data_IF_274680660618
#
_entry.id   IF_274680660618
#
_cell.length_a   1.000
_cell.length_b   1.000
_cell.length_c   1.000
_cell.angle_alpha   90.00
_cell.angle_beta   90.00
_cell.angle_gamma   90.00
#
_symmetry.space_group_name_H-M   'P 1'
#
loop_
_entity.id
_entity.type
_entity.pdbx_description
1 polymer ?
#
# COMPACT_ATOMS: atom_id res chain seq x y z
N UNK A 1 -10.24 -14.18 12.32
CA UNK A 1 -9.16 -14.12 12.19
C UNK A 1 -8.36 -15.72 11.38
N UNK A 2 -8.35 -16.25 11.90
CA UNK A 2 -7.81 -17.25 10.94
C UNK A 2 -8.24 -17.88 9.50
N UNK A 3 -9.33 -17.82 9.04
CA UNK A 3 -10.00 -17.75 7.58
C UNK A 3 -9.19 -16.81 6.63
N UNK A 4 -9.44 -15.42 7.59
CA UNK A 4 -8.80 -14.22 6.65
C UNK A 4 -7.90 -14.15 6.11
N UNK A 5 -6.46 -14.78 7.00
CA UNK A 5 -5.50 -14.60 7.09
C UNK A 5 -4.96 -15.70 6.12
N UNK A 6 -5.40 -17.12 5.96
CA UNK A 6 -5.35 -18.21 5.45
C UNK A 6 -5.93 -17.68 3.75
N UNK A 7 -7.12 -16.81 3.78
CA UNK A 7 -7.52 -16.54 2.61
C UNK A 7 -6.64 -15.36 1.69
N UNK A 8 -5.74 -14.54 2.67
CA UNK A 8 -4.98 -13.24 1.90
C UNK A 8 -3.47 -14.60 1.64
N UNK A 9 -2.96 -15.10 2.21
CA UNK A 9 -1.65 -15.86 2.30
C UNK A 9 -1.73 -16.84 1.02
N UNK A 10 -2.99 -17.58 0.78
CA UNK A 10 -3.06 -18.22 -1.06
C UNK A 10 -2.75 -17.17 -1.63
N UNK A 11 -3.77 -16.01 -2.06
CA UNK A 11 -3.79 -14.88 -2.51
C UNK A 11 -2.41 -14.25 -2.64
N UNK A 12 -1.65 -13.55 -2.23
CA UNK A 12 -0.25 -13.12 -2.10
C UNK A 12 0.67 -14.27 -2.53
N UNK A 13 0.43 -15.66 -2.10
CA UNK A 13 1.35 -16.84 -2.81
C UNK A 13 1.29 -16.82 -4.23
N UNK A 14 0.40 -16.48 -4.93
CA UNK A 14 -0.27 -16.72 -5.78
C UNK A 14 -0.44 -15.33 -6.94
N UNK A 15 0.62 -14.05 -6.14
CA UNK A 15 0.90 -13.52 -6.87
C UNK A 15 2.58 -13.27 -7.23
N UNK A 16 2.70 -13.37 -8.11
CA UNK A 16 4.41 -13.16 -8.42
C UNK A 16 4.58 -11.72 -7.84
N UNK A 17 5.38 -11.27 -7.29
CA UNK A 17 6.62 -10.35 -6.64
C UNK A 17 7.76 -10.57 -5.96
N UNK A 18 8.95 -10.02 -7.23
CA UNK A 18 10.25 -10.06 -6.79
C UNK A 18 10.51 -9.93 -5.31
N UNK A 19 11.66 -10.28 -4.57
CA UNK A 19 12.01 -10.05 -3.14
C UNK A 19 13.46 -8.97 -3.54
N UNK A 20 12.87 -7.98 -2.81
CA UNK A 20 14.10 -6.71 -2.90
C UNK A 20 14.12 -5.70 -1.42
N UNK A 21 15.27 -5.02 -1.25
CA UNK A 21 15.05 -4.38 -0.16
C UNK A 21 14.40 -3.66 -0.21
N UNK A 22 12.95 -3.82 1.08
CA UNK A 22 11.75 -2.92 1.01
C UNK A 22 12.38 -1.64 2.09
N UNK A 23 11.37 -0.45 2.26
CA UNK A 23 11.41 0.65 2.90
C UNK A 23 10.04 -0.26 4.52
N UNK A 24 9.11 -0.66 3.77
CA UNK A 24 7.95 -1.10 4.40
C UNK A 24 7.01 -0.57 4.99
N UNK A 25 7.46 0.68 5.14
CA UNK A 25 6.68 1.95 5.97
C UNK A 25 6.70 3.35 4.97
N UNK A 26 6.14 3.24 3.37
CA UNK A 26 6.53 4.52 2.57
C UNK A 26 5.06 5.15 3.14
N UNK A 27 5.20 5.98 3.99
CA UNK A 27 3.84 7.10 4.10
C UNK A 27 4.72 8.58 3.91
N UNK A 28 3.99 9.25 4.38
CA UNK A 28 4.37 11.23 3.59
C UNK A 28 4.91 11.36 5.07
N UNK A 29 4.85 10.97 5.95
CA UNK A 29 5.95 11.27 7.30
C UNK A 29 7.87 10.97 6.64
N UNK A 30 7.51 9.81 6.15
CA UNK A 30 8.73 9.46 5.96
C UNK A 30 9.58 9.57 4.69
N UNK A 31 9.02 10.90 4.10
CA UNK A 31 9.79 11.60 2.72
C UNK A 31 9.67 12.91 2.77
N UNK A 32 10.84 13.13 3.06
CA UNK A 32 11.40 14.62 3.02
C UNK A 32 11.51 15.23 1.60
N UNK A 33 11.47 16.28 1.56
CA UNK A 33 11.85 17.11 0.53
C UNK A 33 12.99 18.07 0.92
N UNK A 34 14.28 17.84 -0.14
CA UNK A 34 15.18 18.47 0.59
C UNK A 34 15.31 19.82 0.00
N UNK A 35 15.99 20.93 1.08
CA UNK A 35 16.19 22.31 1.00
C UNK A 35 17.01 22.48 -0.51
N UNK A 36 16.51 23.21 -1.46
CA UNK A 36 17.35 24.11 -2.10
C UNK A 36 17.34 22.99 -3.51
N UNK A 37 17.10 21.98 -3.41
CA UNK A 37 16.67 20.81 -4.48
C UNK A 37 15.53 20.66 -5.31
N UNK A 38 14.90 21.93 -4.91
CA UNK A 38 13.73 21.89 -5.77
C UNK A 38 13.21 21.23 -7.12
N UNK A 39 14.34 21.70 -7.67
CA UNK A 39 14.73 21.84 -9.60
C UNK A 39 15.37 20.35 -9.93
N UNK A 40 15.82 19.84 -8.92
CA UNK A 40 16.47 18.55 -9.07
C UNK A 40 15.39 17.08 -9.46
N UNK A 41 15.89 16.37 -9.87
CA UNK A 41 15.40 14.70 -9.98
C UNK A 41 15.68 14.20 -8.78
N UNK A 42 16.30 14.62 -7.66
CA UNK A 42 16.76 13.81 -6.34
C UNK A 42 16.74 14.42 -4.93
N UNK A 43 15.27 15.46 -5.10
CA UNK A 43 15.17 16.29 -4.36
C UNK A 43 14.13 15.64 -3.22
N UNK A 44 13.79 13.90 -3.23
CA UNK A 44 13.29 13.51 -1.88
C UNK A 44 14.11 12.52 -2.03
N UNK A 45 14.32 12.31 -0.15
CA UNK A 45 14.86 11.49 0.64
C UNK A 45 13.59 10.86 1.42
N UNK A 46 13.76 9.25 1.35
CA UNK A 46 13.55 8.70 2.47
C UNK A 46 14.33 9.00 4.19
N UNK A 47 13.40 8.51 4.60
CA UNK A 47 14.06 8.27 5.99
C UNK A 47 13.40 7.15 7.01
N UNK A 48 13.80 6.85 8.30
CA UNK A 48 13.31 6.21 8.88
C UNK A 48 12.77 4.71 8.62
N UNK A 49 13.75 3.63 8.46
CA UNK A 49 13.98 2.52 8.05
C UNK A 49 13.97 1.70 8.97
N UNK A 50 12.90 1.76 9.85
CA UNK A 50 13.03 0.63 11.30
C UNK A 50 12.31 -0.31 10.78
N UNK A 51 10.92 -0.27 10.03
CA UNK A 51 10.76 -1.66 9.42
C UNK A 51 11.20 -2.18 8.09
N UNK A 52 12.46 -1.63 8.03
CA UNK A 52 13.08 -1.65 6.73
C UNK A 52 13.49 -3.20 6.43
N UNK A 53 13.08 -4.05 5.67
CA UNK A 53 13.92 -5.81 5.51
C UNK A 53 13.44 -6.10 3.84
N UNK A 54 14.43 -6.93 3.62
CA UNK A 54 14.25 -7.89 2.18
C UNK A 54 12.50 -8.28 2.41
N UNK A 55 11.47 -7.87 1.29
CA UNK A 55 10.26 -8.16 1.44
C UNK A 55 9.95 -8.03 -0.37
N UNK A 56 8.74 -7.99 -0.28
CA UNK A 56 8.13 -8.16 -1.68
C UNK A 56 8.32 -6.84 -2.22
N UNK A 57 8.42 -6.80 -3.38
CA UNK A 57 8.36 -4.77 -3.84
C UNK A 57 6.97 -4.33 -3.41
N UNK A 58 6.18 -5.65 -4.08
CA UNK A 58 4.64 -4.82 -4.10
C UNK A 58 3.91 -4.88 -2.36
N UNK A 59 4.48 -5.00 -1.78
CA UNK A 59 4.37 -4.62 -0.40
C UNK A 59 4.65 -3.14 -0.08
N UNK A 60 5.51 -2.68 -0.57
CA UNK A 60 6.00 -1.07 -0.75
C UNK A 60 5.03 -0.62 -1.48
N UNK A 61 4.74 -0.55 -3.00
CA UNK A 61 3.89 -0.18 -3.76
C UNK A 61 2.15 -0.17 -3.49
N UNK A 62 1.98 -1.60 -2.25
CA UNK A 62 0.50 -1.53 -1.79
C UNK A 62 0.34 -0.46 -0.63
N UNK A 63 1.46 -0.28 0.06
CA UNK A 63 1.26 0.15 1.02
C UNK A 63 1.13 1.67 0.70
N UNK A 64 2.32 2.21 0.38
CA UNK A 64 2.28 3.45 -0.64
C UNK A 64 1.02 4.26 -0.73
N UNK A 65 0.15 3.26 -1.78
CA UNK A 65 -0.83 4.11 -2.15
C UNK A 65 -2.05 3.59 -1.04
N UNK A 66 -2.14 2.50 -0.10
CA UNK A 66 -2.81 2.86 1.29
C UNK A 66 -3.02 3.94 1.67
N UNK A 67 -1.56 4.65 1.76
CA UNK A 67 -1.39 6.00 2.62
C UNK A 67 -2.13 7.00 1.84
N UNK A 68 -2.18 6.82 0.60
CA UNK A 68 -2.97 8.07 0.28
C UNK A 68 -4.52 8.19 0.56
N UNK A 69 -4.89 7.15 1.32
CA UNK A 69 -6.05 7.82 2.26
C UNK A 69 -6.13 8.21 3.17
N UNK A 70 -4.73 8.18 3.63
CA UNK A 70 -4.30 8.68 5.26
C UNK A 70 -4.25 10.11 5.33
N UNK A 71 -4.73 10.92 6.05
CA UNK A 71 -4.00 12.42 6.75
C UNK A 71 -4.12 12.13 8.11
N UNK A 72 -2.78 12.01 8.68
CA UNK A 72 -2.23 12.48 10.13
C UNK A 72 -2.03 13.55 10.62
N UNK A 73 -2.51 14.89 9.18
CA UNK A 73 -2.24 16.13 9.89
C UNK A 73 -3.31 16.90 10.94
N UNK A 74 -4.43 15.52 10.84
CA UNK A 74 -5.68 15.66 11.03
C UNK A 74 -5.39 16.67 12.44
N UNK A 75 -5.65 17.39 13.59
CA UNK A 75 -5.34 17.83 15.17
C UNK A 75 -6.23 17.62 15.71
N UNK A 76 -7.39 16.75 15.51
CA UNK A 76 -8.66 16.49 16.28
C UNK A 76 -9.01 14.86 16.29
N UNK A 77 -9.46 14.58 17.57
CA UNK A 77 -9.76 12.84 17.83
C UNK A 77 -10.18 12.27 15.94
N UNK A 78 -10.00 11.42 15.34
CA UNK A 78 -8.94 10.55 16.08
C UNK A 78 -7.67 10.20 15.90
N UNK A 79 -7.49 11.92 15.10
CA UNK A 79 -5.58 12.49 15.22
C UNK A 79 -5.68 12.12 13.42
N UNK A 80 -6.65 11.38 12.93
CA UNK A 80 -6.38 11.36 11.11
C UNK A 80 -7.57 11.38 10.70
N UNK A 81 -7.95 11.96 9.28
CA UNK A 81 -8.52 12.10 8.37
C UNK A 81 -8.34 10.35 7.37
N UNK A 82 -9.72 9.24 6.85
CA UNK A 82 -9.59 8.74 6.25
C UNK A 82 -10.25 8.73 5.26
N UNK A 83 -10.08 9.06 3.85
CA UNK A 83 -11.03 9.35 2.51
C UNK A 83 -10.44 8.01 1.31
N UNK A 84 -11.30 7.46 1.30
CA UNK A 84 -11.17 5.82 0.66
C UNK A 84 -10.88 6.24 -1.14
N UNK A 85 -11.74 7.58 -1.38
CA UNK A 85 -11.90 8.35 -3.08
C UNK A 85 -10.66 8.40 -3.14
N UNK A 86 -9.67 8.93 -1.94
CA UNK A 86 -7.83 9.29 -2.35
C UNK A 86 -7.10 7.98 -2.93
N UNK A 87 -7.69 6.90 -2.48
CA UNK A 87 -6.94 6.05 -3.12
C UNK A 87 -6.21 5.60 -4.58
N UNK A 88 -5.08 5.98 -5.29
CA UNK A 88 -4.73 6.41 -6.48
C UNK A 88 -5.40 5.53 -7.43
N UNK A 89 -6.08 6.11 -8.39
CA UNK A 89 -7.04 5.83 -9.26
C UNK A 89 -6.07 5.12 -10.23
N UNK A 90 -6.03 4.25 -11.73
CA UNK A 90 -5.73 3.38 -12.32
C UNK A 90 -4.73 4.40 -12.94
N UNK A 91 -4.78 5.53 -13.24
CA UNK A 91 -4.23 6.18 -14.36
C UNK A 91 -3.01 6.61 -13.33
N UNK A 92 -3.05 7.11 -11.95
CA UNK A 92 -2.10 7.63 -11.40
C UNK A 92 -1.31 6.20 -10.86
N UNK A 93 -1.60 4.68 -10.55
CA UNK A 93 -1.14 4.08 -9.97
C UNK A 93 0.03 3.89 -11.67
N UNK A 94 -0.33 3.65 -12.54
CA UNK A 94 0.11 3.54 -13.78
C UNK A 94 1.38 4.48 -13.65
N UNK A 95 1.07 5.77 -13.65
CA UNK A 95 1.66 7.14 -13.92
C UNK A 95 3.16 6.31 -13.05
N UNK A 96 3.20 6.59 -11.11
CA UNK A 96 3.75 5.91 -10.43
C UNK A 96 4.78 4.63 -11.17
N UNK A 97 4.20 4.05 -11.59
CA UNK A 97 4.37 2.08 -12.15
C UNK A 97 5.79 3.06 -13.75
N UNK A 98 5.32 3.46 -13.99
CA UNK A 98 5.71 4.50 -15.98
C UNK A 98 7.08 4.92 -14.81
N UNK A 99 7.28 5.81 -14.36
CA UNK A 99 8.35 6.16 -13.32
C UNK A 99 9.28 5.33 -12.78
N UNK A 100 8.74 4.31 -11.94
CA UNK A 100 9.37 3.34 -11.31
C UNK A 100 10.05 2.09 -12.20
N UNK A 101 9.64 1.63 -13.47
CA UNK A 101 10.05 1.21 -14.16
C UNK A 101 10.71 1.83 -15.51
N UNK A 102 10.66 3.39 -15.65
CA UNK A 102 12.32 4.11 -16.30
C UNK A 102 13.21 3.92 -16.67
N UNK A 103 13.95 3.42 -17.79
CA UNK A 103 14.92 2.66 -18.06
C UNK A 103 15.40 1.44 -18.32
N UNK A 104 14.18 0.59 -17.80
CA UNK A 104 14.25 -1.07 -16.59
C UNK A 104 13.54 -2.07 -17.69
N UNK A 105 12.99 -1.39 -18.54
CA UNK A 105 12.13 -2.43 -19.19
C UNK A 105 12.23 -2.15 -20.60
N UNK A 106 12.19 -3.35 -21.60
CA UNK A 106 11.82 -2.88 -23.01
C UNK A 106 10.47 -2.33 -24.23
N UNK A 107 10.23 -1.56 -24.60
CA UNK A 107 8.94 -1.45 -25.03
C UNK A 107 7.97 -2.41 -25.13
N UNK A 108 8.32 -3.53 -26.26
CA UNK A 108 7.23 -4.59 -25.97
C UNK A 108 6.50 -5.33 -24.65
N UNK A 109 7.20 -5.39 -23.59
CA UNK A 109 6.79 -5.89 -22.43
C UNK A 109 6.02 -5.22 -21.32
N UNK A 110 6.32 -3.65 -21.87
CA UNK A 110 6.11 -2.60 -20.76
C UNK A 110 4.63 -2.77 -20.36
N UNK A 111 3.50 -2.67 -21.50
CA UNK A 111 2.35 -2.62 -20.93
C UNK A 111 1.52 -4.00 -20.07
N UNK A 112 2.53 -5.64 -20.24
CA UNK A 112 2.32 -6.00 -19.34
C UNK A 112 2.50 -6.07 -17.98
N UNK A 113 3.64 -5.72 -18.13
CA UNK A 113 4.84 -5.57 -17.02
C UNK A 113 3.58 -4.41 -16.05
N UNK A 114 3.23 -2.98 -16.63
CA UNK A 114 2.10 -2.34 -16.08
C UNK A 114 0.74 -2.71 -15.31
N UNK A 115 0.33 -3.59 -15.89
CA UNK A 115 -1.09 -4.52 -15.88
C UNK A 115 -0.31 -5.68 -14.24
N UNK A 116 0.11 -6.19 -14.61
CA UNK A 116 1.12 -7.17 -13.87
C UNK A 116 1.40 -6.61 -12.23
N UNK A 117 2.32 -5.57 -12.43
CA UNK A 117 2.30 -4.16 -11.27
C UNK A 117 1.58 -3.41 -10.75
N UNK A 118 0.29 -3.67 -11.83
CA UNK A 118 -0.91 -2.34 -10.72
C UNK A 118 -1.73 -3.80 -9.95
N UNK A 119 -1.86 -5.25 -10.67
CA UNK A 119 -2.27 -6.69 -9.68
C UNK A 119 -1.21 -6.59 -8.48
N UNK A 120 -0.13 -6.59 -9.28
CA UNK A 120 0.77 -6.79 -8.08
C UNK A 120 0.78 -5.57 -6.16
N UNK A 121 0.33 -4.46 -7.06
CA UNK A 121 0.46 -3.53 -6.15
C UNK A 121 -1.04 -3.57 -5.13
N UNK A 122 -1.78 -3.93 -5.83
CA UNK A 122 -2.99 -3.53 -5.72
C UNK A 122 -3.71 -5.50 -4.41
N UNK A 123 -2.93 -6.32 -4.54
CA UNK A 123 -3.20 -7.32 -3.53
C UNK A 123 -2.26 -7.18 -2.44
N UNK A 124 -1.01 -6.64 -2.68
CA UNK A 124 -0.14 -6.72 -1.61
C UNK A 124 -0.63 -5.18 -0.71
N UNK A 125 -1.15 -4.38 -1.24
CA UNK A 125 -2.25 -3.66 -0.53
C UNK A 125 -3.49 -4.14 1.05
N UNK A 126 -3.66 -4.91 0.29
CA UNK A 126 -4.59 -5.85 1.13
C UNK A 126 -3.81 -6.29 2.33
N UNK A 127 -2.29 -6.98 2.21
CA UNK A 127 -1.24 -7.14 3.08
C UNK A 127 -1.11 -5.94 3.90
N UNK A 128 -1.16 -4.72 3.54
CA UNK A 128 -0.41 -3.36 4.31
C UNK A 128 -1.84 -3.12 5.08
N UNK A 129 -2.85 -3.32 4.64
CA UNK A 129 -4.31 -2.92 5.93
C UNK A 129 -4.32 -4.20 7.05
N UNK A 130 -4.05 -5.46 6.38
CA UNK A 130 -3.83 -6.68 7.47
C UNK A 130 -2.87 -6.24 8.66
N UNK A 131 -1.36 -5.71 8.21
CA UNK A 131 -0.38 -5.44 9.34
C UNK A 131 -0.60 -4.65 9.80
N UNK A 132 -0.92 -3.59 9.28
CA UNK A 132 -0.88 -1.87 9.93
C UNK A 132 -2.23 -2.28 10.71
N UNK A 133 -3.25 -2.76 10.46
CA UNK A 133 -4.60 -3.24 11.45
C UNK A 133 -4.46 -3.96 12.52
N UNK A 134 -3.32 -4.79 12.55
CA UNK A 134 -2.87 -5.97 13.35
C UNK A 134 -1.84 -5.44 14.77
N UNK A 135 -1.00 -3.80 13.87
CA UNK A 135 -0.19 -3.16 14.55
C UNK A 135 -0.72 -2.33 15.40
N UNK A 136 -2.11 -1.53 15.07
CA UNK A 136 -2.78 -0.69 15.47
C UNK A 136 -3.64 -1.70 16.63
N UNK A 137 -4.10 -2.60 16.51
CA UNK A 137 -4.90 -3.24 17.86
C UNK A 137 -3.41 -3.65 19.00
N UNK A 138 -2.44 -3.77 18.54
CA UNK A 138 -1.36 -3.99 19.57
C UNK A 138 -1.11 -2.85 20.28
N UNK A 139 -0.67 -1.93 19.21
CA UNK A 139 -0.87 -0.21 20.03
C UNK A 139 -1.95 0.24 20.47
N UNK A 140 -2.66 0.17 20.62
CA UNK A 140 -3.61 0.78 21.34
C UNK A 140 -3.95 -0.07 22.95
N UNK A 141 -3.22 -1.02 23.32
CA UNK A 141 -2.74 -2.08 24.16
C UNK A 141 -1.35 -0.97 25.32
N UNK A 142 -0.47 -0.51 24.53
CA UNK A 142 0.73 -0.21 24.98
C UNK A 142 1.41 1.05 24.10
N UNK A 143 0.85 1.66 23.43
CA UNK A 143 1.22 3.09 22.77
C UNK A 143 0.75 4.40 24.23
N UNK A 144 1.43 5.07 24.39
CA UNK A 144 1.28 6.17 25.60
C UNK A 144 0.76 7.63 24.60
N UNK A 145 0.51 7.43 23.13
CA UNK A 145 0.32 8.51 22.10
C UNK A 145 -1.19 8.27 22.06
N UNK A 146 -1.51 9.53 22.56
CA UNK A 146 -3.00 9.63 21.90
C UNK A 146 -3.36 9.81 20.49
N UNK A 147 -3.82 8.29 19.89
CA UNK A 147 -4.36 8.18 18.77
C UNK A 147 -5.70 7.43 18.78
N UNK A 148 -6.28 7.02 17.70
CA UNK A 148 -6.85 6.65 17.84
C UNK A 148 -7.43 5.22 16.96
N UNK A 149 -6.28 4.84 17.28
CA UNK A 149 -5.58 3.20 17.48
C UNK A 149 -6.93 1.86 17.14
N UNK A 150 -7.55 1.93 18.12
CA UNK A 150 -9.18 0.87 17.77
C UNK A 150 -9.89 1.34 16.41
N UNK A 151 -10.07 2.94 16.38
CA UNK A 151 -10.66 3.39 15.03
C UNK A 151 -10.12 3.40 13.50
N UNK A 152 -8.77 3.15 13.94
CA UNK A 152 -7.80 2.85 12.90
C UNK A 152 -8.02 1.35 11.95
N UNK A 153 -8.13 0.47 13.32
CA UNK A 153 -8.13 -1.26 13.34
C UNK A 153 -9.53 -1.03 12.37
N UNK A 154 -10.80 -0.66 12.74
CA UNK A 154 -12.09 -0.96 12.38
C UNK A 154 -12.16 -0.12 10.81
N UNK A 155 -11.59 0.83 10.75
CA UNK A 155 -11.89 0.84 8.96
C UNK A 155 -10.36 0.51 8.38
N UNK A 156 -9.41 -0.09 8.62
CA UNK A 156 -8.73 -0.96 7.81
C UNK A 156 -9.17 -2.36 7.83
N UNK A 157 -9.88 -2.79 8.76
CA UNK A 157 -10.62 -3.94 9.04
C UNK A 157 -11.78 -3.75 7.60
N UNK A 158 -13.09 -2.91 7.87
CA UNK A 158 -14.10 -2.28 6.83
C UNK A 158 -14.06 -2.62 5.40
N UNK A 159 -12.20 -1.95 5.46
CA UNK A 159 -11.97 -1.54 3.94
C UNK A 159 -11.55 -2.79 3.39
N UNK A 160 -10.64 -3.70 3.82
CA UNK A 160 -10.17 -5.46 3.78
C UNK A 160 -11.54 -6.24 3.62
N UNK A 161 -12.67 -5.67 3.86
CA UNK A 161 -13.84 -6.41 3.93
C UNK A 161 -15.05 -5.91 2.98
N UNK A 162 -15.26 -4.50 2.60
CA UNK A 162 -15.82 -4.16 2.14
C UNK A 162 -15.64 -3.41 0.77
N UNK A 163 -15.82 -3.97 -0.65
CA UNK A 163 -15.30 -3.25 -1.72
C UNK A 163 -14.60 -3.60 -2.73
N UNK A 164 -13.86 -3.46 -1.85
CA UNK A 164 -12.09 -3.51 -2.97
C UNK A 164 -11.35 -5.09 -3.53
N UNK A 165 -11.62 -5.79 -2.98
CA UNK A 165 -11.09 -7.03 -3.49
C UNK A 165 -12.15 -7.82 -3.68
N UNK A 166 -13.86 -7.72 -4.16
CA UNK A 166 -14.77 -8.68 -4.76
C UNK A 166 -14.70 -8.14 -6.17
N UNK A 167 -14.20 -6.68 -6.73
CA UNK A 167 -14.66 -6.67 -8.29
C UNK A 167 -13.23 -7.03 -8.74
N UNK A 168 -12.34 -7.60 -8.36
CA UNK A 168 -11.04 -8.20 -8.90
C UNK A 168 -11.19 -9.39 -9.32
N UNK A 169 -11.96 -9.99 -8.86
CA UNK A 169 -12.50 -11.21 -8.79
C UNK A 169 -13.43 -12.01 -10.15
N UNK A 170 -14.18 -10.85 -10.25
CA UNK A 170 -15.85 -11.11 -11.08
C UNK A 170 -15.09 -11.41 -12.36
N UNK A 171 -14.16 -10.38 -12.82
CA UNK A 171 -13.60 -10.76 -14.24
C UNK A 171 -13.24 -11.83 -14.83
N UNK A 172 -13.05 -12.95 -13.44
CA UNK A 172 -12.62 -14.29 -14.06
C UNK A 172 -13.92 -15.43 -13.86
N UNK A 173 -14.68 -14.93 -13.46
CA UNK A 173 -15.73 -15.83 -13.23
C UNK A 173 -17.04 -16.11 -14.34
N UNK A 174 -16.86 -15.49 -15.42
CA UNK A 174 -17.87 -15.60 -16.29
C UNK A 174 -17.45 -16.07 -17.69
N UNK A 175 -16.30 -16.45 -17.79
CA UNK A 175 -15.87 -17.84 -19.08
C UNK A 175 -15.70 -18.70 -18.59
N UNK A 176 -16.25 -19.25 -17.43
CA UNK A 176 -16.86 -20.71 -17.77
C UNK A 176 -18.30 -20.96 -17.05
N UNK A 177 -19.25 -20.26 -17.26
CA UNK A 177 -20.58 -21.33 -17.61
C UNK A 177 -20.75 -20.63 -18.84
#
# INVERSE_FOLDING_TARGET
MCRLSLSLRSLLAATPSPVVFCHNDVQEGNILMLDGRENSSDKLMLIDFEYSSYNYRGFDFGNHFCEWIYDYTYDQWPFYKAKVENYPNRQQQLHFIRHYLSERVAPADQARIEEDMITEANRFALASHFLWGLWSIIQANISKIEFGYMVNWKKKLYHNTHKQIINLTISHFLILL
#
